data_IF_643712288312
#
_entry.id   IF_643712288312
#
_cell.length_a   1.000
_cell.length_b   1.000
_cell.length_c   1.000
_cell.angle_alpha   90.00
_cell.angle_beta   90.00
_cell.angle_gamma   90.00
#
_symmetry.space_group_name_H-M   'P 1'
#
loop_
_entity.id
_entity.type
_entity.pdbx_description
1 polymer ?
#
# COMPACT_ATOMS: atom_id res chain seq x y z
N UNK A 1 -17.94 -10.98 0.46
CA UNK A 1 -16.26 -10.60 0.10
C UNK A 1 -15.86 -10.53 1.32
N UNK A 2 -16.77 -10.72 2.98
CA UNK A 2 -16.00 -10.33 4.13
C UNK A 2 -14.55 -11.43 4.78
N UNK A 3 -13.79 -11.53 5.29
CA UNK A 3 -12.61 -12.10 5.51
C UNK A 3 -13.87 -13.80 6.51
N UNK A 4 -12.86 -14.44 5.89
CA UNK A 4 -13.08 -16.21 6.76
C UNK A 4 -11.60 -16.51 7.44
N UNK A 5 -11.62 -16.67 9.06
CA UNK A 5 -10.58 -17.43 8.82
C UNK A 5 -10.72 -18.82 9.76
N UNK A 6 -9.32 -19.72 9.58
CA UNK A 6 -9.84 -20.95 10.07
C UNK A 6 -8.98 -20.88 11.50
N UNK A 7 -9.19 -21.81 12.25
CA UNK A 7 -9.16 -21.89 13.92
C UNK A 7 -7.22 -21.41 14.02
N UNK A 8 -6.36 -20.82 12.95
CA UNK A 8 -5.06 -21.08 13.43
C UNK A 8 -5.02 -19.52 12.56
N UNK A 9 -6.01 -18.82 12.27
CA UNK A 9 -5.94 -17.47 11.97
C UNK A 9 -5.42 -17.38 10.21
N UNK A 10 -5.88 -18.15 9.52
CA UNK A 10 -5.48 -18.20 7.91
C UNK A 10 -6.73 -17.79 7.59
N UNK A 11 -6.48 -16.91 6.18
CA UNK A 11 -8.07 -16.80 5.92
C UNK A 11 -8.20 -17.57 4.71
N UNK A 12 -9.46 -17.99 4.93
CA UNK A 12 -10.08 -19.33 3.86
C UNK A 12 -10.91 -18.27 2.89
N UNK A 13 -11.44 -17.46 3.41
CA UNK A 13 -12.08 -16.57 2.54
C UNK A 13 -12.05 -15.03 2.02
N UNK A 14 -12.10 -14.26 1.27
CA UNK A 14 -12.09 -12.77 1.60
C UNK A 14 -11.17 -12.27 -0.17
N UNK A 15 -11.31 -11.38 0.06
CA UNK A 15 -9.89 -10.19 -0.58
C UNK A 15 -8.66 -9.47 0.38
N UNK A 16 -7.63 -9.26 -0.34
CA UNK A 16 -6.39 -8.51 0.21
C UNK A 16 -6.32 -7.77 -0.87
N UNK A 17 -6.20 -6.44 -0.35
CA UNK A 17 -5.75 -5.02 -1.77
C UNK A 17 -4.47 -4.70 -1.26
N UNK A 18 -2.79 -4.79 -2.39
CA UNK A 18 -1.98 -4.18 -1.93
C UNK A 18 -1.68 -3.15 -3.02
N UNK A 19 -1.78 -1.80 -2.23
CA UNK A 19 -1.71 -0.65 -2.62
C UNK A 19 -0.53 0.02 -2.86
N UNK A 20 0.10 0.21 -3.75
CA UNK A 20 1.74 1.06 -3.71
C UNK A 20 1.50 2.15 -3.82
N UNK A 21 1.35 3.64 -3.16
CA UNK A 21 1.70 4.65 -3.15
C UNK A 21 2.72 5.55 -3.58
N UNK A 22 2.07 5.71 -4.80
CA UNK A 22 3.65 6.81 -5.86
C UNK A 22 3.52 7.70 -5.40
N UNK A 23 5.29 8.42 -5.88
CA UNK A 23 5.25 9.58 -4.91
C UNK A 23 4.22 10.78 -6.15
N UNK A 24 4.40 11.70 -6.37
CA UNK A 24 3.17 12.49 -6.75
C UNK A 24 1.61 11.97 -7.40
N UNK A 25 1.22 10.75 -6.38
CA UNK A 25 -0.07 10.06 -7.58
C UNK A 25 -0.73 10.41 -5.70
N UNK A 26 -0.72 10.74 -4.75
CA UNK A 26 -1.62 10.82 -3.68
C UNK A 26 -3.05 10.80 -3.89
N UNK A 27 -3.77 11.83 -5.25
CA UNK A 27 -5.12 11.98 -5.77
C UNK A 27 -5.50 10.61 -6.68
N UNK A 28 -4.49 10.12 -7.01
CA UNK A 28 -4.84 8.23 -7.81
C UNK A 28 -5.09 7.33 -6.80
N UNK A 29 -4.12 7.68 -6.08
CA UNK A 29 -4.55 6.50 -4.57
C UNK A 29 -6.00 6.78 -4.17
N UNK A 30 -5.93 7.65 -3.86
CA UNK A 30 -7.16 8.25 -3.18
C UNK A 30 -8.47 8.15 -4.18
N UNK A 31 -8.24 8.44 -5.04
CA UNK A 31 -9.80 7.70 -6.07
C UNK A 31 -9.66 6.21 -6.30
N UNK A 32 -9.04 5.41 -6.45
CA UNK A 32 -8.75 3.72 -5.69
C UNK A 32 -9.26 3.71 -4.56
N UNK A 33 -9.07 4.46 -3.69
CA UNK A 33 -9.68 3.78 -2.50
C UNK A 33 -11.03 4.69 -2.72
N UNK A 34 -11.26 5.15 -2.85
CA UNK A 34 -12.90 5.44 -2.95
C UNK A 34 -13.66 4.93 -3.74
N UNK A 35 -13.31 4.43 -4.88
CA UNK A 35 -13.40 2.98 -6.14
C UNK A 35 -13.71 2.05 -5.13
N UNK A 36 -12.81 1.38 -4.25
CA UNK A 36 -13.20 0.30 -3.98
C UNK A 36 -14.24 0.24 -2.31
N UNK A 37 -14.00 1.33 -1.86
CA UNK A 37 -14.91 1.82 -0.40
C UNK A 37 -16.44 1.65 -1.15
N UNK A 38 -16.38 2.50 -2.18
CA UNK A 38 -18.16 2.42 -3.05
C UNK A 38 -18.64 0.76 -3.51
N UNK A 39 -17.38 0.27 -4.68
CA UNK A 39 -18.07 -0.68 -5.56
C UNK A 39 -17.65 -1.99 -4.86
N UNK A 40 -16.80 -2.16 -4.15
CA UNK A 40 -16.36 -3.33 -3.57
C UNK A 40 -16.76 -3.60 -2.06
N UNK A 41 -16.03 -3.26 -1.30
CA UNK A 41 -16.74 -3.17 0.45
C UNK A 41 -15.58 -1.95 1.07
N UNK A 42 -15.98 -1.35 2.14
CA UNK A 42 -14.36 -0.95 3.47
C UNK A 42 -14.33 -1.96 4.27
N UNK A 43 -15.26 -3.21 4.01
CA UNK A 43 -15.28 -4.40 4.96
C UNK A 43 -13.28 -5.23 4.74
N UNK A 44 -13.19 -5.07 3.00
CA UNK A 44 -11.82 -5.59 3.17
C UNK A 44 -10.68 -5.51 3.50
N UNK A 45 -9.36 -6.40 3.50
CA UNK A 45 -8.56 -6.12 4.03
C UNK A 45 -7.57 -5.43 2.72
N UNK A 46 -6.57 -4.34 2.98
CA UNK A 46 -6.20 -3.33 2.63
C UNK A 46 -5.03 -3.15 3.50
N UNK A 47 -3.91 -3.30 2.67
CA UNK A 47 -2.41 -2.79 2.53
C UNK A 47 -1.86 -1.66 1.63
N UNK A 48 -1.87 -0.41 2.44
CA UNK A 48 -1.35 0.83 1.93
C UNK A 48 0.56 0.51 2.08
N UNK A 49 1.18 0.16 0.42
CA UNK A 49 2.73 0.83 1.30
C UNK A 49 3.10 1.31 0.36
N UNK A 50 4.44 2.36 1.71
CA UNK A 50 5.26 3.27 0.82
C UNK A 50 6.47 2.84 0.35
N UNK A 51 6.36 1.70 -0.18
CA UNK A 51 7.43 0.83 -0.37
C UNK A 51 8.43 1.56 -1.98
N UNK A 52 7.77 2.30 -2.20
CA UNK A 52 8.90 2.65 -3.30
C UNK A 52 10.02 3.02 -3.99
N UNK A 53 10.53 2.55 -4.04
CA UNK A 53 12.28 3.19 -4.92
C UNK A 53 12.05 3.30 -6.05
N UNK A 54 13.44 4.99 -6.46
CA UNK A 54 13.16 5.13 -8.15
C UNK A 54 14.07 3.98 -8.42
N UNK A 55 14.64 3.56 -9.61
CA UNK A 55 15.59 3.17 -10.23
C UNK A 55 16.11 4.01 -11.27
N UNK A 56 17.27 3.71 -11.90
CA UNK A 56 18.36 3.73 -12.74
C UNK A 56 17.54 4.54 -14.23
N UNK A 57 16.71 3.90 -14.42
CA UNK A 57 15.81 4.04 -15.63
C UNK A 57 15.00 5.47 -15.51
N UNK A 58 14.35 5.77 -14.06
CA UNK A 58 13.35 6.99 -13.61
C UNK A 58 14.05 8.57 -13.30
N UNK A 59 15.68 7.70 -13.17
CA UNK A 59 16.04 9.40 -12.41
C UNK A 59 15.87 10.56 -12.97
N UNK A 60 15.53 10.86 -14.38
CA UNK A 60 15.54 12.19 -14.62
C UNK A 60 13.10 12.25 -14.77
N UNK A 61 13.00 10.86 -14.10
CA UNK A 61 10.98 11.31 -14.55
C UNK A 61 10.82 12.64 -13.39
N UNK A 62 9.76 13.51 -12.96
CA UNK A 62 9.81 14.29 -12.49
C UNK A 62 9.16 14.06 -11.04
N UNK A 63 8.26 13.10 -10.83
CA UNK A 63 7.77 12.54 -9.98
C UNK A 63 8.54 11.18 -9.42
N UNK A 64 8.78 10.86 -10.38
CA UNK A 64 9.01 9.25 -10.02
C UNK A 64 10.82 8.88 -9.88
N UNK A 65 11.28 9.91 -9.56
CA UNK A 65 12.75 9.83 -9.55
C UNK A 65 13.24 10.00 -7.67
N UNK A 66 12.07 9.99 -6.74
CA UNK A 66 12.02 10.27 -5.58
C UNK A 66 11.19 8.95 -4.87
N UNK A 67 11.11 8.93 -3.44
CA UNK A 67 10.73 7.86 -2.71
C UNK A 67 9.34 8.73 -2.52
N UNK A 68 8.35 8.29 -1.69
CA UNK A 68 7.21 9.23 -1.03
C UNK A 68 7.54 9.59 -0.31
N UNK A 69 6.78 10.95 -0.13
CA UNK A 69 7.02 11.56 1.02
C UNK A 69 5.86 10.89 2.16
N UNK A 70 6.29 11.59 3.64
CA UNK A 70 5.54 11.45 5.05
C UNK A 70 4.04 11.93 5.18
N UNK A 71 4.20 13.30 4.44
CA UNK A 71 2.53 13.91 4.12
C UNK A 71 1.98 13.40 2.72
N UNK A 72 2.65 12.85 1.99
CA UNK A 72 1.75 12.00 0.42
C UNK A 72 1.23 10.80 1.28
N UNK A 73 2.07 10.53 2.26
CA UNK A 73 1.62 9.09 2.76
C UNK A 73 0.29 9.08 3.79
N UNK A 74 0.74 10.23 4.53
CA UNK A 74 -0.89 10.48 5.59
C UNK A 74 -1.45 10.80 4.92
N UNK A 75 -1.82 11.46 3.58
CA UNK A 75 -2.89 11.95 3.14
C UNK A 75 -3.82 10.85 2.59
N UNK A 76 -3.15 9.60 2.45
CA UNK A 76 -3.49 8.57 1.75
C UNK A 76 -4.70 7.46 2.98
N UNK A 77 -3.69 7.39 3.95
CA UNK A 77 -3.98 7.07 5.05
C UNK A 77 -5.05 7.51 5.55
N UNK A 78 -5.46 8.92 5.83
CA UNK A 78 -6.42 9.76 6.37
C UNK A 78 -7.28 9.40 5.84
N UNK A 79 -7.33 9.87 4.83
CA UNK A 79 -8.81 9.55 3.13
C UNK A 79 -8.89 7.47 3.54
N UNK A 80 -8.45 6.61 3.76
CA UNK A 80 -8.57 5.42 3.83
C UNK A 80 -9.22 5.23 5.20
N UNK A 81 -9.19 6.06 6.57
CA UNK A 81 -9.65 6.29 7.65
C UNK A 81 -11.07 6.80 7.64
N UNK A 82 -11.08 7.96 6.76
CA UNK A 82 -12.44 8.57 5.99
C UNK A 82 -13.44 7.33 5.90
N UNK A 83 -12.71 6.78 4.97
CA UNK A 83 -13.63 6.35 3.95
C UNK A 83 -14.17 4.40 4.78
N UNK A 84 -13.45 4.72 6.29
CA UNK A 84 -14.02 3.41 6.85
C UNK A 84 -13.55 1.79 6.60
N UNK A 85 -12.14 1.83 6.00
CA UNK A 85 -11.18 0.75 5.99
C UNK A 85 -10.87 0.22 7.05
N UNK A 86 -11.56 -0.68 8.11
CA UNK A 86 -11.24 -1.26 9.30
C UNK A 86 -10.34 -2.69 9.38
N UNK A 87 -10.09 -2.98 8.29
CA UNK A 87 -9.40 -3.90 7.97
C UNK A 87 -8.35 -3.78 7.25
N UNK A 88 -7.06 -3.72 7.96
CA UNK A 88 -5.40 -3.58 6.95
C UNK A 88 -4.25 -3.78 7.46
N UNK A 89 -3.65 -3.91 6.98
CA UNK A 89 -2.28 -3.54 7.72
C UNK A 89 -1.59 -2.34 7.43
N UNK A 90 -2.01 -1.02 7.68
CA UNK A 90 -2.12 -0.22 8.29
C UNK A 90 -0.36 -0.12 8.85
N UNK A 91 0.79 -0.52 8.37
CA UNK A 91 2.35 -0.11 8.16
C UNK A 91 2.38 1.14 9.25
N UNK A 92 2.45 1.32 10.48
CA UNK A 92 3.31 1.79 11.17
C UNK A 92 4.26 2.44 10.50
N UNK A 93 5.53 3.52 10.14
CA UNK A 93 5.88 3.99 9.07
C UNK A 93 7.63 3.11 9.89
N UNK A 94 7.83 2.82 10.91
CA UNK A 94 8.26 2.11 11.56
C UNK A 94 9.50 0.96 10.54
N UNK A 95 8.43 -0.04 9.40
CA UNK A 95 8.96 -0.90 8.62
C UNK A 95 9.42 -0.83 7.47
N UNK A 96 9.26 0.47 6.72
CA UNK A 96 9.88 0.90 5.80
C UNK A 96 11.23 0.22 5.26
N UNK A 97 12.48 0.34 6.43
CA UNK A 97 13.65 0.05 6.18
C UNK A 97 13.67 -1.71 6.21
N UNK A 98 12.72 -2.25 5.99
CA UNK A 98 13.25 -4.09 6.50
C UNK A 98 12.58 -4.92 5.07
N UNK A 99 11.97 -4.19 4.46
CA UNK A 99 11.01 -5.20 3.10
C UNK A 99 11.89 -4.54 1.94
N UNK A 100 12.78 -3.44 1.17
CA UNK A 100 13.12 -3.41 -0.05
C UNK A 100 14.08 -4.37 -0.12
N UNK A 101 13.80 -5.41 -1.11
CA UNK A 101 14.52 -6.16 -2.04
C UNK A 101 16.04 -5.79 -2.51
N UNK A 102 16.91 -6.66 -2.10
CA UNK A 102 18.27 -5.61 -2.93
C UNK A 102 18.00 -6.48 -4.39
N UNK A 103 17.83 -5.69 -5.51
CA UNK A 103 17.21 -6.15 -6.76
C UNK A 103 18.90 -6.22 -7.42
N UNK A 104 19.58 -5.97 -6.59
CA UNK A 104 21.49 -5.87 -7.05
C UNK A 104 21.83 -7.33 -6.98
N UNK A 105 21.73 -7.92 -6.03
CA UNK A 105 22.24 -9.47 -5.42
C UNK A 105 21.41 -10.52 -6.28
N UNK A 106 22.29 -11.33 -6.36
CA UNK A 106 21.97 -13.07 -7.02
C UNK A 106 20.61 -13.75 -6.28
N UNK A 107 20.41 -13.20 -4.86
CA UNK A 107 19.45 -13.36 -3.91
C UNK A 107 18.71 -12.27 -3.35
N UNK A 108 17.59 -11.53 -4.43
CA UNK A 108 17.20 -10.20 -3.74
C UNK A 108 16.37 -10.39 -2.79
N UNK A 109 15.72 -11.54 -2.23
CA UNK A 109 14.67 -11.69 -0.92
C UNK A 109 15.30 -12.17 0.03
N UNK A 110 16.57 -12.83 0.16
CA UNK A 110 17.55 -13.61 1.19
C UNK A 110 17.23 -15.05 1.21
#
# INVERSE_FOLDING_TARGET
>A
ISPEFDAQGSIRHGVVVRHLVLPGAVENSIAVLRTLAREISPEIYISLMAQYHPTPPVRTHPTLSRTITPEEYERVLDEAEQLGFTHGFIQELSSAGNYLPEFMRENPFG
#
